data_IF_977633677740
#
_entry.id   IF_977633677740
#
_cell.length_a   1.000
_cell.length_b   1.000
_cell.length_c   1.000
_cell.angle_alpha   90.00
_cell.angle_beta   90.00
_cell.angle_gamma   90.00
#
_symmetry.space_group_name_H-M   'P 1'
#
loop_
_entity.id
_entity.type
_entity.pdbx_description
1 polymer ?
#
# COMPACT_ATOMS: atom_id res chain seq x y z
N UNK A 1 7.96 16.35 -4.73
CA UNK A 1 8.98 15.15 -4.30
C UNK A 1 9.27 15.19 -3.08
N UNK A 2 9.56 13.71 -2.98
CA UNK A 2 10.62 13.60 -1.36
C UNK A 2 12.29 13.95 -1.31
N UNK A 3 12.75 14.85 -0.27
CA UNK A 3 13.93 15.32 -0.40
C UNK A 3 14.50 14.08 0.02
N UNK A 4 16.08 13.72 -0.04
CA UNK A 4 17.09 12.60 0.53
C UNK A 4 17.06 13.07 2.02
N UNK A 5 16.49 12.13 2.44
CA UNK A 5 17.08 11.87 4.15
C UNK A 5 15.93 12.11 4.80
N UNK A 6 14.85 12.28 3.71
CA UNK A 6 13.15 12.60 4.60
C UNK A 6 12.67 11.34 5.37
N UNK A 7 12.43 11.35 6.21
CA UNK A 7 12.09 10.17 7.79
C UNK A 7 10.96 10.28 7.25
N UNK A 8 9.99 9.59 6.74
CA UNK A 8 8.58 9.28 7.48
C UNK A 8 8.03 8.65 8.24
N UNK A 9 7.25 9.33 9.20
CA UNK A 9 6.76 8.91 10.19
C UNK A 9 5.41 7.43 9.99
N UNK A 10 5.51 6.23 10.68
CA UNK A 10 4.88 5.35 10.39
C UNK A 10 4.03 5.37 11.64
N UNK A 11 2.66 4.67 11.29
CA UNK A 11 1.56 4.89 11.96
C UNK A 11 1.17 3.61 12.24
N UNK A 12 1.24 3.06 13.29
CA UNK A 12 0.13 1.36 12.99
C UNK A 12 -1.28 1.56 12.81
N UNK A 13 -1.96 0.40 12.71
CA UNK A 13 -3.04 0.12 12.51
C UNK A 13 -3.73 1.16 13.40
N UNK A 14 -3.49 0.67 14.51
CA UNK A 14 -3.95 0.89 16.28
C UNK A 14 -4.62 2.30 16.01
N UNK A 15 -3.65 3.04 15.83
CA UNK A 15 -3.17 4.87 15.95
C UNK A 15 -4.07 5.31 14.28
N UNK A 16 -4.60 4.52 13.48
CA UNK A 16 -5.38 5.00 12.61
C UNK A 16 -6.81 4.72 12.37
N UNK A 17 -6.90 3.57 13.15
CA UNK A 17 -8.27 3.28 13.42
C UNK A 17 -8.90 4.08 14.35
N UNK A 18 -8.28 4.33 15.66
CA UNK A 18 -8.83 5.29 16.63
C UNK A 18 -8.88 6.82 15.83
N UNK A 19 -8.09 7.01 15.38
CA UNK A 19 -7.86 8.80 14.70
C UNK A 19 -9.73 8.62 13.30
N UNK A 20 -9.77 7.62 13.16
CA UNK A 20 -11.19 7.39 12.34
C UNK A 20 -11.42 7.42 13.28
N UNK A 21 -11.92 6.72 14.57
CA UNK A 21 -13.20 6.49 15.61
C UNK A 21 -13.52 7.82 16.14
N UNK A 22 -12.33 8.75 16.40
CA UNK A 22 -12.35 9.91 17.04
C UNK A 22 -13.37 11.09 16.29
N UNK A 23 -12.92 10.74 14.47
CA UNK A 23 -13.59 11.96 14.01
C UNK A 23 -14.97 11.47 13.55
N UNK A 24 -15.38 10.10 13.55
CA UNK A 24 -16.61 9.58 13.31
C UNK A 24 -17.59 9.44 14.55
N UNK A 25 -16.95 9.22 15.06
CA UNK A 25 -17.97 8.93 16.71
C UNK A 25 -18.45 10.12 17.16
N UNK A 26 -17.25 10.59 17.59
CA UNK A 26 -17.02 11.53 18.59
C UNK A 26 -17.18 12.96 18.15
N UNK A 27 -17.14 13.29 16.60
CA UNK A 27 -17.04 14.21 15.82
C UNK A 27 -15.86 15.20 15.79
N UNK A 28 -15.03 14.90 16.44
CA UNK A 28 -13.89 15.81 16.43
C UNK A 28 -13.42 16.09 15.69
N UNK A 29 -13.06 17.36 15.21
CA UNK A 29 -11.94 18.28 14.15
C UNK A 29 -11.02 17.18 13.72
N UNK A 30 -10.51 17.30 12.11
CA UNK A 30 -9.28 16.23 12.26
C UNK A 30 -8.34 17.48 12.91
N UNK A 31 -8.19 18.68 13.34
CA UNK A 31 -7.42 19.16 13.81
C UNK A 31 -6.76 19.26 15.20
N UNK A 32 -7.90 18.33 15.84
CA UNK A 32 -8.22 18.04 17.56
C UNK A 32 -7.55 16.61 17.82
N UNK A 33 -8.39 15.96 16.78
CA UNK A 33 -7.50 14.35 16.25
C UNK A 33 -5.96 14.31 16.51
N UNK A 34 -5.19 15.53 15.61
CA UNK A 34 -4.10 15.21 15.27
C UNK A 34 -3.24 15.92 16.52
N UNK A 35 -3.68 16.80 16.96
CA UNK A 35 -3.04 16.91 18.21
C UNK A 35 -3.21 15.91 19.59
N UNK A 36 -4.59 15.28 19.61
CA UNK A 36 -4.55 14.21 20.60
C UNK A 36 -3.59 12.86 20.16
N UNK A 37 -3.58 12.49 19.19
CA UNK A 37 -2.56 11.65 19.06
C UNK A 37 -1.21 11.89 18.12
N UNK A 38 -0.64 12.80 18.38
CA UNK A 38 0.46 13.31 17.90
C UNK A 38 0.43 13.32 16.51
N UNK A 39 -0.05 13.49 15.77
CA UNK A 39 -0.39 12.52 14.29
C UNK A 39 0.61 14.59 13.52
N UNK A 40 1.60 14.59 13.20
CA UNK A 40 2.23 15.50 13.02
C UNK A 40 1.54 16.36 10.99
N UNK A 41 0.96 15.44 10.86
CA UNK A 41 0.27 15.90 9.39
C UNK A 41 -1.01 15.36 9.42
N UNK A 42 -2.03 16.86 9.35
CA UNK A 42 -3.59 16.41 9.14
C UNK A 42 -4.31 16.04 8.04
N UNK A 43 -3.58 15.71 6.77
CA UNK A 43 -3.95 15.41 5.45
C UNK A 43 -3.19 14.12 5.96
N UNK A 44 -2.99 13.14 6.61
CA UNK A 44 -2.94 11.52 6.73
C UNK A 44 -4.29 11.05 7.33
N UNK A 45 -4.05 11.76 8.21
CA UNK A 45 -5.92 11.68 8.93
C UNK A 45 -6.93 12.12 8.14
N UNK A 46 -7.17 13.02 7.51
CA UNK A 46 -8.24 13.18 6.40
C UNK A 46 -8.28 12.04 5.16
N UNK A 47 -7.20 11.82 4.92
CA UNK A 47 -6.96 10.22 3.73
C UNK A 47 -7.27 8.85 4.21
N UNK A 48 -7.09 8.79 5.94
CA UNK A 48 -8.00 7.72 6.21
C UNK A 48 -8.68 7.42 6.53
N UNK A 49 -10.17 8.88 7.28
CA UNK A 49 -11.01 8.99 6.87
C UNK A 49 -11.80 8.54 6.11
N UNK A 50 -10.98 9.00 4.49
CA UNK A 50 -11.93 9.19 3.25
C UNK A 50 -11.64 7.87 2.99
N UNK A 51 -10.54 7.26 3.16
CA UNK A 51 -10.65 5.76 2.55
C UNK A 51 -11.40 4.30 3.55
N UNK A 52 -11.82 4.95 4.93
CA UNK A 52 -12.16 4.12 5.70
C UNK A 52 -13.55 4.54 5.37
N UNK A 53 -14.45 5.63 5.06
CA UNK A 53 -15.83 5.47 4.21
C UNK A 53 -15.91 5.03 2.96
N UNK A 54 -14.78 4.91 2.11
CA UNK A 54 -14.79 4.15 0.77
C UNK A 54 -14.92 2.61 0.82
N UNK A 55 -14.58 2.28 1.99
CA UNK A 55 -14.47 0.69 2.40
C UNK A 55 -12.71 0.34 2.02
N UNK A 56 -12.22 1.03 1.91
CA UNK A 56 -10.54 0.85 1.40
C UNK A 56 -10.00 0.07 2.36
N UNK A 57 -8.77 -0.29 2.19
CA UNK A 57 -7.77 -1.01 3.05
C UNK A 57 -6.87 -0.22 3.79
N UNK A 58 -6.45 0.51 4.60
CA UNK A 58 -5.55 1.29 5.43
C UNK A 58 -4.33 0.97 5.75
N UNK A 59 -4.05 -0.63 5.52
CA UNK A 59 -2.74 -1.11 5.42
C UNK A 59 -2.24 -0.94 4.19
N UNK A 60 -0.81 -0.50 4.21
CA UNK A 60 -0.28 -0.83 2.60
C UNK A 60 -0.65 -1.70 1.30
N UNK A 61 -1.11 -1.99 0.82
CA UNK A 61 -1.10 -2.88 -0.56
C UNK A 61 0.60 -3.70 -0.22
N UNK A 62 0.61 -5.14 -0.06
CA UNK A 62 2.17 -5.50 -0.48
C UNK A 62 2.14 -5.68 -1.93
N UNK A 63 1.26 -5.46 -2.78
CA UNK A 63 1.33 -5.52 -4.50
C UNK A 63 1.84 -3.96 -4.59
N UNK A 64 3.34 -4.28 -3.92
CA UNK A 64 4.20 -3.68 -4.90
C UNK A 64 4.61 -3.57 -7.01
N UNK A 65 3.33 -3.29 -7.53
CA UNK A 65 3.80 -2.68 -8.86
C UNK A 65 4.91 -1.80 -8.75
N UNK A 66 6.15 -2.61 -8.71
CA UNK A 66 7.26 -2.31 -9.04
C UNK A 66 8.46 -2.83 -9.76
N UNK A 67 9.62 -2.23 -10.56
CA UNK A 67 10.21 -3.49 -11.39
C UNK A 67 10.31 -4.84 -11.22
N UNK A 68 10.11 -5.42 -12.02
CA UNK A 68 9.83 -6.82 -11.93
C UNK A 68 11.45 -7.58 -10.99
N UNK A 69 11.14 -8.78 -10.26
CA UNK A 69 12.80 -9.35 -9.67
C UNK A 69 13.54 -9.64 -10.51
N UNK A 70 14.67 -9.15 -10.50
CA UNK A 70 15.52 -9.95 -11.43
C UNK A 70 16.97 -10.72 -10.70
N UNK A 71 16.81 -10.86 -9.62
CA UNK A 71 17.93 -11.41 -8.15
C UNK A 71 16.93 -12.30 -8.13
N UNK A 72 16.86 -13.83 -7.81
CA UNK A 72 16.43 -15.04 -7.00
C UNK A 72 18.03 -15.47 -5.93
N UNK A 73 17.11 -15.59 -4.82
CA UNK A 73 17.92 -16.84 -3.99
C UNK A 73 18.12 -18.34 -4.29
N UNK A 74 17.65 -18.71 -4.79
CA UNK A 74 17.62 -19.99 -5.12
C UNK A 74 17.20 -20.23 -6.92
N UNK A 75 17.77 -21.16 -7.29
CA UNK A 75 17.25 -21.71 -8.92
C UNK A 75 16.04 -22.22 -9.01
N UNK A 76 15.57 -22.47 -7.50
CA UNK A 76 14.07 -23.13 -8.05
C UNK A 76 13.15 -21.52 -7.88
N UNK A 77 13.37 -20.96 -7.54
CA UNK A 77 12.44 -19.42 -7.67
C UNK A 77 12.75 -19.34 -8.73
N UNK A 78 13.73 -18.73 -9.30
CA UNK A 78 14.25 -18.60 -10.50
C UNK A 78 13.65 -19.44 -11.74
N UNK A 79 13.76 -20.55 -11.77
CA UNK A 79 12.11 -21.91 -12.31
C UNK A 79 11.06 -21.39 -12.38
N UNK A 80 10.83 -21.08 -11.33
CA UNK A 80 9.00 -20.54 -10.67
C UNK A 80 8.62 -19.55 -11.20
N UNK A 81 9.62 -18.21 -11.25
CA UNK A 81 9.38 -16.77 -12.10
C UNK A 81 9.06 -17.33 -13.37
N UNK A 82 9.82 -18.27 -14.23
CA UNK A 82 10.46 -18.23 -15.53
C UNK A 82 8.95 -18.54 -16.06
N UNK A 83 8.73 -20.02 -15.50
CA UNK A 83 7.46 -20.47 -15.65
C UNK A 83 6.37 -19.63 -15.87
N UNK A 84 6.38 -18.93 -14.54
CA UNK A 84 5.17 -18.05 -14.14
C UNK A 84 4.97 -16.51 -15.81
N UNK A 85 6.35 -16.22 -16.16
CA UNK A 85 6.30 -15.34 -17.00
C UNK A 85 5.91 -15.94 -18.94
N UNK A 86 6.56 -16.97 -19.08
CA UNK A 86 6.19 -17.28 -19.85
C UNK A 86 4.53 -17.97 -20.13
N UNK A 87 3.98 -18.76 -19.34
CA UNK A 87 2.41 -18.76 -19.38
C UNK A 87 1.77 -17.00 -19.42
N UNK A 88 2.21 -16.36 -18.65
CA UNK A 88 1.58 -15.14 -19.11
C UNK A 88 2.04 -14.68 -20.07
N UNK A 89 2.89 -14.50 -20.82
CA UNK A 89 3.37 -14.56 -22.38
C UNK A 89 2.60 -15.09 -23.44
N UNK A 90 2.19 -16.88 -23.23
CA UNK A 90 1.44 -17.17 -23.75
C UNK A 90 0.10 -16.62 -23.88
N UNK A 91 -0.42 -16.86 -22.59
CA UNK A 91 -2.19 -15.88 -22.44
C UNK A 91 -2.07 -14.83 -23.18
N UNK A 92 -1.09 -14.05 -23.51
CA UNK A 92 -1.11 -12.62 -23.84
C UNK A 92 -0.78 -12.86 -25.37
N UNK A 93 -0.14 -13.94 -26.00
CA UNK A 93 0.18 -13.41 -27.61
C UNK A 93 -0.50 -15.20 -27.86
N UNK A 94 -1.72 -15.44 -27.59
CA UNK A 94 -2.28 -16.98 -27.93
C UNK A 94 -2.22 -17.01 -29.35
N UNK A 95 -2.12 -16.68 -30.72
CA UNK A 95 -1.65 -16.69 -32.42
C UNK A 95 0.07 -16.24 -32.25
N UNK A 96 0.96 -16.40 -31.07
CA UNK A 96 2.49 -16.60 -31.68
C UNK A 96 2.33 -17.68 -31.25
N UNK A 97 1.67 -18.55 -30.75
CA UNK A 97 2.54 -20.11 -30.54
C UNK A 97 1.35 -21.20 -31.29
N UNK A 98 1.22 -20.42 -32.58
CA UNK A 98 0.57 -21.42 -33.46
C UNK A 98 1.53 -21.93 -34.26
N UNK A 99 1.93 -23.42 -34.11
CA UNK A 99 2.25 -24.27 -34.91
C UNK A 99 1.52 -24.83 -35.55
#
# INVERSE_FOLDING_TARGET
>A
MAKKGQSFQQYSLDVKMEAIRLVNEEHMSIREVTKHLDIRNKSQVQSWVTKYRAGENLQPTTTRQGRPKTKFSSMEEEMAYLRAEIEYLKKQYPNLHKE
#
